data_IF_687562710840
#
_entry.id   IF_687562710840
#
_cell.length_a   1.000
_cell.length_b   1.000
_cell.length_c   1.000
_cell.angle_alpha   90.00
_cell.angle_beta   90.00
_cell.angle_gamma   90.00
#
_symmetry.space_group_name_H-M   'P 1'
#
loop_
_entity.id
_entity.type
_entity.pdbx_description
1 polymer ?
#
# COMPACT_ATOMS: atom_id res chain seq x y z
N UNK A 1 -0.93 31.81 -13.90
CA UNK A 1 0.00 30.83 -14.15
C UNK A 1 -0.06 29.57 -12.77
N UNK A 2 -0.81 28.82 -12.73
CA UNK A 2 -0.68 27.64 -11.58
C UNK A 2 0.41 27.13 -11.66
N UNK A 3 1.17 26.87 -10.84
CA UNK A 3 2.34 26.32 -10.22
C UNK A 3 2.64 24.62 -10.56
N UNK A 4 3.10 24.04 -11.42
CA UNK A 4 2.78 22.83 -11.16
C UNK A 4 2.98 21.89 -9.81
N UNK A 5 2.04 21.04 -9.68
CA UNK A 5 2.06 20.85 -8.30
C UNK A 5 3.24 19.50 -7.83
N UNK A 6 3.47 19.41 -6.62
CA UNK A 6 4.83 18.30 -6.24
C UNK A 6 4.85 17.25 -6.52
N UNK A 7 3.91 16.55 -6.87
CA UNK A 7 3.31 15.15 -7.23
C UNK A 7 3.35 15.14 -9.35
N UNK A 8 2.77 16.36 -10.19
CA UNK A 8 3.49 16.99 -11.12
C UNK A 8 4.84 16.50 -11.57
N UNK A 9 5.54 17.35 -10.40
CA UNK A 9 7.09 17.71 -10.71
C UNK A 9 8.21 16.21 -10.45
N UNK A 10 7.53 15.32 -9.57
CA UNK A 10 7.90 13.88 -9.60
C UNK A 10 7.87 13.10 -10.58
N UNK A 11 6.78 13.24 -10.87
CA UNK A 11 5.97 12.61 -12.98
C UNK A 11 6.82 12.99 -13.86
N UNK A 12 7.04 14.21 -13.95
CA UNK A 12 7.94 14.30 -14.58
C UNK A 12 9.23 14.37 -14.60
N UNK A 13 10.13 14.47 -13.41
CA UNK A 13 11.30 13.64 -13.19
C UNK A 13 11.47 12.79 -13.27
N UNK A 14 10.87 11.77 -13.33
CA UNK A 14 10.58 10.10 -13.21
C UNK A 14 10.97 10.00 -14.63
N UNK A 15 9.59 10.34 -15.54
CA UNK A 15 9.81 10.15 -17.25
C UNK A 15 11.12 10.69 -17.64
N UNK A 16 11.76 11.75 -17.24
CA UNK A 16 13.09 12.27 -17.38
C UNK A 16 13.91 11.56 -17.68
N UNK A 17 14.20 10.98 -16.28
CA UNK A 17 15.39 9.93 -15.69
C UNK A 17 15.33 8.78 -16.08
N UNK A 18 13.92 8.41 -16.57
CA UNK A 18 14.19 6.92 -17.98
C UNK A 18 14.59 7.03 -18.76
N UNK A 19 14.09 8.03 -19.73
CA UNK A 19 14.55 8.63 -20.72
C UNK A 19 16.83 8.92 -21.08
N UNK A 20 17.12 9.44 -19.96
CA UNK A 20 18.44 9.80 -19.54
C UNK A 20 18.97 8.15 -19.62
N UNK A 21 18.55 7.34 -18.72
CA UNK A 21 18.50 6.47 -18.38
C UNK A 21 19.21 5.01 -19.88
N UNK A 22 17.85 5.05 -20.51
CA UNK A 22 17.88 4.27 -21.64
C UNK A 22 19.34 5.28 -22.63
N UNK A 23 19.20 6.49 -22.92
CA UNK A 23 19.99 7.00 -23.65
C UNK A 23 21.79 6.17 -23.10
N UNK A 24 21.89 6.56 -21.68
CA UNK A 24 23.57 6.64 -21.26
C UNK A 24 24.17 5.19 -21.10
N UNK A 25 22.65 3.99 -21.25
CA UNK A 25 23.03 2.68 -21.42
C UNK A 25 23.51 2.39 -22.71
N UNK A 26 22.91 2.90 -23.83
CA UNK A 26 22.74 2.52 -25.50
C UNK A 26 24.68 3.59 -25.43
N UNK A 27 24.66 4.56 -24.68
CA UNK A 27 25.87 5.22 -25.42
C UNK A 27 27.05 4.65 -24.51
N UNK A 28 26.70 3.11 -24.08
CA UNK A 28 27.82 2.50 -23.05
C UNK A 28 28.64 3.69 -21.70
N UNK A 29 27.88 4.16 -21.26
CA UNK A 29 27.93 5.29 -20.24
C UNK A 29 27.83 4.49 -18.78
N UNK A 30 28.44 3.57 -18.34
CA UNK A 30 27.85 2.54 -17.23
C UNK A 30 28.02 3.68 -16.13
N UNK A 31 28.88 4.29 -15.59
CA UNK A 31 28.91 5.13 -13.87
C UNK A 31 27.77 6.20 -14.26
N UNK A 32 27.23 6.51 -15.78
CA UNK A 32 26.23 7.75 -15.39
C UNK A 32 24.93 6.99 -15.84
N UNK A 33 24.83 5.80 -16.47
CA UNK A 33 23.39 5.20 -16.14
C UNK A 33 23.31 4.87 -14.75
N UNK A 34 24.52 4.13 -13.67
CA UNK A 34 24.10 3.94 -12.58
C UNK A 34 23.36 5.05 -11.49
N UNK A 35 24.50 6.21 -11.80
CA UNK A 35 23.72 7.23 -11.02
C UNK A 35 22.20 8.04 -11.12
N UNK A 36 21.65 7.50 -12.80
CA UNK A 36 20.59 7.87 -12.99
C UNK A 36 19.43 7.04 -12.91
N UNK A 37 19.70 5.42 -12.32
CA UNK A 37 19.41 4.69 -12.05
C UNK A 37 18.81 5.17 -10.34
N UNK A 38 19.88 5.37 -9.50
CA UNK A 38 19.31 5.48 -7.82
C UNK A 38 18.91 6.76 -8.26
N UNK A 39 18.86 7.81 -9.40
CA UNK A 39 17.96 9.23 -9.12
C UNK A 39 16.51 8.93 -9.29
N UNK A 40 16.28 7.79 -10.48
CA UNK A 40 15.18 7.11 -11.35
C UNK A 40 14.46 6.47 -9.75
N UNK A 41 14.86 5.51 -8.75
CA UNK A 41 14.63 5.12 -7.70
C UNK A 41 14.12 5.18 -6.70
N UNK A 42 14.74 6.37 -5.88
CA UNK A 42 14.93 7.78 -4.98
C UNK A 42 13.18 8.67 -5.48
N UNK A 43 13.39 8.62 -6.99
CA UNK A 43 12.05 9.48 -7.85
C UNK A 43 10.67 8.55 -7.42
N UNK A 44 10.80 7.32 -7.93
CA UNK A 44 9.76 6.36 -7.73
C UNK A 44 9.07 5.90 -6.81
N UNK A 45 9.97 6.56 -5.76
CA UNK A 45 9.54 5.68 -4.23
C UNK A 45 9.11 7.54 -3.56
N UNK A 46 9.26 8.62 -3.63
CA UNK A 46 8.92 9.68 -3.47
C UNK A 46 7.47 9.87 -3.53
N UNK A 47 7.41 8.88 -5.26
CA UNK A 47 5.99 9.32 -6.21
C UNK A 47 5.00 8.60 -5.25
N UNK A 48 5.42 7.32 -4.96
CA UNK A 48 4.60 6.10 -4.20
C UNK A 48 4.27 7.11 -2.41
N UNK A 49 4.95 7.42 -2.26
CA UNK A 49 5.14 7.93 -1.13
C UNK A 49 3.33 9.23 -0.95
N UNK A 50 4.06 10.44 -1.93
CA UNK A 50 3.26 11.22 -2.52
C UNK A 50 1.41 10.98 -2.63
N UNK A 51 1.28 9.64 -3.28
CA UNK A 51 0.21 9.11 -3.74
C UNK A 51 -0.31 8.46 -2.77
N UNK A 52 0.47 8.12 -1.94
CA UNK A 52 -0.29 7.41 -0.44
C UNK A 52 -0.61 8.41 0.43
N UNK A 53 0.14 9.49 0.25
CA UNK A 53 -0.07 10.82 1.61
C UNK A 53 -2.04 11.73 1.08
N UNK A 54 -2.07 11.42 -0.39
CA UNK A 54 -3.21 11.84 -0.51
C UNK A 54 -4.51 11.10 -0.68
N UNK A 55 -4.59 9.53 -0.53
CA UNK A 55 -5.80 9.04 0.33
C UNK A 55 -5.91 9.20 1.88
N UNK A 56 -6.82 9.47 2.49
CA UNK A 56 -7.20 10.06 3.78
C UNK A 56 -7.27 8.26 4.10
N UNK A 57 -6.65 8.07 4.93
CA UNK A 57 -7.18 6.99 5.83
C UNK A 57 -8.63 7.21 6.28
N UNK A 58 -9.48 6.58 5.58
CA UNK A 58 -10.78 6.27 5.97
C UNK A 58 -11.01 5.17 6.99
N UNK A 59 -10.49 5.20 7.85
CA UNK A 59 -10.85 4.14 8.93
C UNK A 59 -11.86 4.73 10.41
N UNK A 60 -13.02 4.86 9.33
CA UNK A 60 -14.12 5.20 10.18
C UNK A 60 -14.06 4.08 11.68
N UNK A 61 -14.14 4.82 13.11
CA UNK A 61 -14.87 4.14 14.28
C UNK A 61 -14.68 5.11 15.39
N UNK A 62 -15.03 6.62 15.45
CA UNK A 62 -15.63 7.75 16.03
C UNK A 62 -16.87 6.99 16.72
N UNK A 63 -17.35 6.75 17.47
CA UNK A 63 -18.81 6.66 17.98
C UNK A 63 -19.17 5.78 18.77
N UNK A 64 -18.37 5.39 19.70
CA UNK A 64 -18.65 4.65 20.66
C UNK A 64 -19.81 5.17 21.55
N UNK A 65 -21.07 4.97 21.14
CA UNK A 65 -22.17 5.10 21.78
C UNK A 65 -22.76 3.50 22.78
N UNK A 66 -22.15 3.83 24.08
CA UNK A 66 -23.01 3.38 25.16
C UNK A 66 -23.12 1.44 25.38
N UNK A 67 -22.93 0.95 26.25
CA UNK A 67 -22.80 -0.56 26.26
C UNK A 67 -25.10 -0.65 27.08
N UNK A 68 -25.67 -1.39 26.33
CA UNK A 68 -26.52 -1.85 26.75
C UNK A 68 -26.64 -3.12 27.47
N UNK A 69 -26.21 -3.29 28.88
CA UNK A 69 -26.64 -4.48 29.51
C UNK A 69 -27.59 -4.72 29.82
N UNK A 70 -28.36 -5.85 29.26
CA UNK A 70 -29.84 -6.28 29.99
C UNK A 70 -29.60 -7.67 30.28
N UNK A 71 -29.66 -7.81 31.82
CA UNK A 71 -29.53 -8.97 32.48
C UNK A 71 -31.05 -9.61 32.03
N UNK A 72 -30.91 -10.87 31.85
CA UNK A 72 -31.75 -11.84 32.14
C UNK A 72 -31.09 -13.25 32.12
N UNK A 73 -30.92 -13.83 33.41
CA UNK A 73 -30.92 -15.65 33.26
C UNK A 73 -31.40 -16.44 33.52
N UNK A 74 -31.72 -17.25 32.28
CA UNK A 74 -32.53 -18.35 32.13
C UNK A 74 -31.81 -19.65 32.03
N UNK A 75 -31.52 -20.58 32.78
CA UNK A 75 -31.44 -21.99 32.19
C UNK A 75 -31.06 -22.85 31.73
N UNK A 76 -30.07 -23.44 31.41
CA UNK A 76 -29.87 -24.37 30.41
C UNK A 76 -30.78 -25.79 30.94
N UNK A 77 -30.99 -27.03 30.08
CA UNK A 77 -29.61 -27.81 29.37
C UNK A 77 -30.36 -28.55 28.01
N UNK A 78 -29.38 -28.79 27.00
CA UNK A 78 -29.72 -28.89 25.71
C UNK A 78 -28.62 -29.65 24.88
N UNK A 79 -27.54 -30.08 25.05
CA UNK A 79 -26.98 -31.60 24.53
C UNK A 79 -26.53 -31.11 23.50
N UNK A 80 -25.03 -31.38 23.86
CA UNK A 80 -23.84 -32.28 22.92
C UNK A 80 -23.19 -31.94 22.15
N UNK A 81 -22.01 -31.87 21.97
CA UNK A 81 -20.73 -32.88 21.67
C UNK A 81 -20.58 -32.48 19.87
N UNK A 82 -19.36 -31.81 19.83
CA UNK A 82 -17.72 -32.53 19.26
C UNK A 82 -17.80 -32.80 18.34
N UNK A 83 -17.16 -32.73 17.40
CA UNK A 83 -17.37 -32.89 15.49
C UNK A 83 -16.21 -32.65 15.16
N UNK A 84 -14.54 -32.10 15.80
CA UNK A 84 -13.62 -32.33 14.61
C UNK A 84 -13.31 -33.69 13.96
N UNK A 85 -13.47 -33.84 12.40
CA UNK A 85 -13.01 -34.05 11.54
C UNK A 85 -12.12 -33.97 10.19
N UNK A 86 -11.17 -33.66 10.74
CA UNK A 86 -10.04 -33.62 9.38
C UNK A 86 -10.17 -34.30 7.92
N UNK A 87 -10.56 -34.00 6.94
CA UNK A 87 -10.00 -35.01 5.86
C UNK A 87 -9.02 -34.15 5.14
N UNK A 88 -7.71 -35.13 4.81
CA UNK A 88 -6.57 -34.69 4.08
C UNK A 88 -7.13 -36.11 2.78
N UNK A 89 -6.97 -35.72 1.62
CA UNK A 89 -7.02 -36.86 0.72
C UNK A 89 -5.92 -36.32 -0.43
N UNK A 90 -4.68 -37.72 -0.50
CA UNK A 90 -3.72 -37.02 -1.42
C UNK A 90 -5.04 -38.21 -2.55
N UNK A 91 -4.43 -37.76 -3.98
CA UNK A 91 -3.42 -38.23 -4.75
C UNK A 91 -3.32 -37.75 -6.02
#
# INVERSE_FOLDING_TARGET
MDSPSKLENLRFTRSLLNVLRRRMHEDGQVLLTYLIDIAYLETSDRLKQSENEKSPRHGGTDGAGQPMFDHQPTTEPGSRLRGMKSTIRHH
#
